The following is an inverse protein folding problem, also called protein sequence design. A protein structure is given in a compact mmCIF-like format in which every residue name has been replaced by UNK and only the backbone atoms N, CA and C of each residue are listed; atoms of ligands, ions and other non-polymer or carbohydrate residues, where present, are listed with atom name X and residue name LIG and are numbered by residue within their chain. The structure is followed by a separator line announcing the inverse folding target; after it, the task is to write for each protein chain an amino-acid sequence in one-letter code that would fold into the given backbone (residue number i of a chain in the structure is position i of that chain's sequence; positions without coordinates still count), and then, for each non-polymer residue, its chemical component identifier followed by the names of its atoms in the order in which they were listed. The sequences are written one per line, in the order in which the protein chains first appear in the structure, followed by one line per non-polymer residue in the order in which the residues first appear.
data_IF_944758453524
#
_entry.id   IF_944758453524
#
_cell.length_a   1.000
_cell.length_b   1.000
_cell.length_c   1.000
_cell.angle_alpha   90.00
_cell.angle_beta   90.00
_cell.angle_gamma   90.00
#
_symmetry.space_group_name_H-M   'P 1'
#
loop_
_entity.id
_entity.type
_entity.pdbx_description
1 polymer ?
#
# COMPACT_ATOMS: atom_id res chain seq x y z
N UNK A 1 -25.33 5.26 2.44
CA UNK A 1 -24.39 5.24 3.53
C UNK A 1 -23.81 4.38 4.48
N UNK A 2 -22.50 4.05 4.57
CA UNK A 2 -22.27 2.74 5.29
C UNK A 2 -23.53 2.56 7.37
N UNK A 3 -23.82 1.48 7.68
CA UNK A 3 -24.74 1.31 8.77
C UNK A 3 -23.35 2.60 9.88
N UNK A 4 -24.46 2.63 11.13
CA UNK A 4 -23.75 3.28 12.10
C UNK A 4 -23.83 2.86 13.51
N UNK A 5 -23.27 2.51 14.41
CA UNK A 5 -23.35 2.71 15.59
C UNK A 5 -23.50 0.83 15.57
N UNK A 6 -24.27 0.12 16.31
CA UNK A 6 -24.33 -1.13 16.52
C UNK A 6 -24.53 -1.86 15.09
N UNK A 7 -25.43 -1.46 13.96
CA UNK A 7 -26.05 -1.84 13.39
C UNK A 7 -24.63 -1.87 12.15
N UNK A 8 -23.49 -1.00 12.29
CA UNK A 8 -22.14 -1.33 11.57
C UNK A 8 -21.57 -2.59 12.05
N UNK A 9 -21.90 -2.71 13.48
CA UNK A 9 -20.67 -3.79 14.17
C UNK A 9 -21.44 -5.14 14.08
N UNK A 10 -23.01 -5.09 14.11
CA UNK A 10 -23.42 -6.28 13.62
C UNK A 10 -23.05 -6.57 11.44
N UNK A 11 -23.33 -5.30 10.83
CA UNK A 11 -23.11 -5.92 9.43
C UNK A 11 -21.38 -6.49 9.58
N UNK A 12 -20.42 -6.14 10.33
CA UNK A 12 -19.35 -6.56 10.21
C UNK A 12 -18.90 -7.69 10.38
N UNK A 13 -20.16 -8.26 11.70
CA UNK A 13 -20.37 -9.10 12.41
C UNK A 13 -20.95 -10.48 11.07
N UNK A 14 -21.76 -10.27 10.18
CA UNK A 14 -21.96 -10.72 9.01
C UNK A 14 -21.03 -11.60 7.68
N UNK A 15 -19.83 -10.55 7.92
CA UNK A 15 -18.47 -11.39 6.84
C UNK A 15 -17.99 -11.77 7.71
N UNK A 16 -17.55 -12.11 9.21
CA UNK A 16 -16.65 -13.19 9.58
C UNK A 16 -17.08 -14.27 10.08
N UNK A 17 -16.44 -14.89 9.57
CA UNK A 17 -17.04 -16.50 9.95
C UNK A 17 -16.13 -17.47 10.83
N UNK A 18 -15.52 -16.39 11.53
CA UNK A 18 -15.32 -17.40 12.99
C UNK A 18 -15.95 -16.71 14.54
N UNK A 19 -15.72 -17.25 15.67
CA UNK A 19 -16.14 -16.80 17.09
C UNK A 19 -16.01 -15.16 16.74
N UNK A 20 -17.26 -14.78 17.13
CA UNK A 20 -17.52 -13.38 17.29
C UNK A 20 -16.69 -13.02 18.86
N UNK A 21 -15.76 -11.97 18.78
CA UNK A 21 -15.57 -11.73 20.40
C UNK A 21 -16.66 -10.59 21.04
N UNK A 22 -16.65 -10.61 22.14
CA UNK A 22 -17.90 -9.76 23.38
C UNK A 22 -17.55 -8.06 22.52
N UNK A 23 -17.69 -7.85 22.56
CA UNK A 23 -18.21 -5.95 22.73
C UNK A 23 -18.91 -5.07 23.02
N UNK A 24 -18.70 -3.75 24.05
CA UNK A 24 -19.80 -2.91 24.23
C UNK A 24 -20.03 -1.40 22.99
N UNK A 25 -21.34 -1.70 22.61
CA UNK A 25 -21.62 -0.42 21.73
C UNK A 25 -22.40 0.34 22.47
N UNK A 26 -21.34 1.74 22.52
CA UNK A 26 -22.11 2.69 23.13
C UNK A 26 -23.07 3.82 21.91
N UNK A 27 -23.81 4.44 22.31
CA UNK A 27 -24.17 5.14 21.74
C UNK A 27 -23.64 6.34 20.74
N UNK A 28 -22.22 7.26 21.52
CA UNK A 28 -21.27 7.70 20.86
C UNK A 28 -20.33 7.37 20.14
N UNK A 29 -19.97 5.65 19.87
CA UNK A 29 -19.06 5.42 19.22
C UNK A 29 -19.37 5.64 17.54
N UNK A 30 -18.56 5.96 17.02
CA UNK A 30 -18.17 5.91 15.42
C UNK A 30 -17.28 4.93 15.20
N UNK A 31 -17.37 4.66 14.22
CA UNK A 31 -16.76 3.60 12.69
C UNK A 31 -15.27 3.17 13.50
N UNK A 32 -14.39 4.00 13.73
CA UNK A 32 -12.96 4.09 14.66
C UNK A 32 -13.24 3.19 15.74
N UNK A 33 -14.16 3.67 16.54
CA UNK A 33 -14.00 3.33 17.59
C UNK A 33 -14.57 1.66 18.34
N UNK A 34 -15.71 1.61 17.08
CA UNK A 34 -16.00 0.55 17.05
C UNK A 34 -14.91 -0.48 16.43
N UNK A 35 -14.31 -0.41 15.93
CA UNK A 35 -13.01 -1.11 14.84
C UNK A 35 -12.15 -1.11 16.12
N UNK A 36 -12.17 -0.32 16.65
CA UNK A 36 -10.60 0.07 18.10
C UNK A 36 -11.42 -1.65 19.04
N UNK A 37 -12.55 -1.26 19.44
CA UNK A 37 -13.18 -2.31 20.30
C UNK A 37 -12.76 -3.90 19.67
N UNK A 38 -13.18 -3.98 18.75
CA UNK A 38 -12.71 -5.22 17.91
C UNK A 38 -11.87 -5.35 18.26
N UNK A 39 -10.60 -4.86 18.01
CA UNK A 39 -9.30 -5.11 17.74
C UNK A 39 -8.80 -5.37 19.23
N UNK A 40 -9.14 -4.60 20.20
CA UNK A 40 -8.99 -4.79 21.33
C UNK A 40 -9.73 -6.71 22.14
N UNK A 41 -10.37 -6.79 21.76
CA UNK A 41 -11.15 -7.87 21.28
C UNK A 41 -10.69 -9.54 20.69
N UNK A 42 -9.74 -8.82 19.98
CA UNK A 42 -8.42 -9.86 18.69
C UNK A 42 -9.23 -10.19 17.59
N UNK A 43 -10.09 -9.24 17.09
CA UNK A 43 -10.37 -9.67 15.72
C UNK A 43 -9.91 -7.55 14.74
N UNK A 44 -9.12 -8.28 14.15
CA UNK A 44 -8.16 -7.09 13.73
C UNK A 44 -9.40 -6.51 12.20
N UNK A 45 -9.64 -5.60 12.43
CA UNK A 45 -10.43 -4.94 10.91
C UNK A 45 -10.30 -4.03 10.71
N UNK A 46 -9.60 -4.13 9.68
CA UNK A 46 -8.93 -3.00 8.48
C UNK A 46 -9.97 -2.67 7.84
N UNK A 47 -9.36 -1.59 6.65
CA UNK A 47 -10.19 -0.83 5.69
C UNK A 47 -8.77 -0.21 4.81
N UNK A 48 -9.78 0.42 3.45
CA UNK A 48 -9.05 0.60 2.13
C UNK A 48 -10.64 1.58 1.77
N UNK A 49 -10.29 2.54 1.29
CA UNK A 49 -11.19 4.00 0.21
C UNK A 49 -11.10 3.91 -1.00
N UNK A 50 -12.21 3.95 -1.80
CA UNK A 50 -12.47 4.27 -2.85
C UNK A 50 -12.30 5.37 -3.77
N UNK A 51 -12.22 5.85 -4.93
CA UNK A 51 -12.45 7.37 -5.09
C UNK A 51 -13.26 8.06 -4.85
N UNK A 52 -14.74 7.23 -4.70
CA UNK A 52 -15.75 7.37 -4.48
C UNK A 52 -16.05 7.67 -3.09
N UNK A 53 -15.11 7.54 -2.29
CA UNK A 53 -14.87 7.64 -0.83
C UNK A 53 -15.91 6.28 0.05
N UNK A 54 -15.97 5.46 -1.11
CA UNK A 54 -16.72 3.86 -0.28
C UNK A 54 -15.41 3.32 0.41
N UNK A 55 -15.57 3.06 1.54
CA UNK A 55 -14.93 2.05 2.24
C UNK A 55 -15.03 0.55 1.98
N UNK A 56 -14.16 0.18 2.37
CA UNK A 56 -14.35 -1.90 2.50
C UNK A 56 -13.35 -2.29 3.36
N UNK A 57 -14.48 -2.53 4.26
CA UNK A 57 -14.10 -3.31 5.53
C UNK A 57 -14.24 -4.66 5.90
N UNK A 58 -12.75 -4.98 5.80
CA UNK A 58 -12.23 -6.32 6.38
C UNK A 58 -12.01 -7.09 7.83
N UNK A 59 -12.84 -7.87 8.32
CA UNK A 59 -12.58 -8.56 9.60
C UNK A 59 -11.34 -9.27 9.36
N UNK A 60 -10.48 -9.54 10.09
CA UNK A 60 -9.63 -10.53 10.21
C UNK A 60 -9.53 -11.03 11.45
N UNK A 61 -9.45 -12.30 11.59
CA UNK A 61 -8.83 -12.84 12.94
C UNK A 61 -7.18 -12.51 13.02
N UNK A 62 -6.87 -12.64 14.38
CA UNK A 62 -5.51 -12.79 14.46
C UNK A 62 -4.63 -13.46 13.91
N UNK A 63 -4.89 -14.63 13.24
CA UNK A 63 -4.13 -15.63 12.36
C UNK A 63 -4.21 -15.07 11.22
N UNK A 64 -5.25 -14.63 10.19
CA UNK A 64 -5.23 -14.96 9.06
C UNK A 64 -4.75 -13.05 8.84
N UNK A 65 -4.62 -12.02 9.77
CA UNK A 65 -3.84 -10.67 9.93
C UNK A 65 -1.98 -10.95 9.89
N UNK A 66 -1.81 -11.60 10.68
CA UNK A 66 -0.41 -12.42 10.72
C UNK A 66 0.30 -13.20 9.66
N UNK A 67 -0.91 -13.77 8.83
CA UNK A 67 -0.82 -14.74 7.45
C UNK A 67 -0.41 -13.51 6.65
N UNK A 68 -1.15 -12.40 6.57
CA UNK A 68 -0.79 -11.56 5.51
C UNK A 68 -0.02 -10.47 5.73
N UNK A 69 0.48 -10.57 6.97
CA UNK A 69 1.99 -9.35 7.50
C UNK A 69 3.23 -10.39 7.17
N UNK A 70 3.19 -12.11 7.54
CA UNK A 70 3.90 -12.90 6.83
C UNK A 70 4.63 -12.82 5.80
N UNK A 71 3.10 -12.96 4.69
CA UNK A 71 3.40 -12.98 3.00
C UNK A 71 3.74 -11.51 2.79
N UNK A 72 3.44 -10.72 3.08
CA UNK A 72 3.81 -9.32 2.38
C UNK A 72 5.73 -9.19 2.66
N UNK A 73 6.14 -9.87 4.07
CA UNK A 73 7.43 -9.57 4.44
C UNK A 73 8.43 -10.79 3.53
N UNK A 74 7.07 -12.18 3.69
CA UNK A 74 8.43 -13.06 2.31
C UNK A 74 7.97 -12.71 0.98
N UNK A 75 7.32 -12.40 0.68
CA UNK A 75 7.67 -11.84 -0.98
C UNK A 75 8.24 -10.78 -1.23
N UNK A 76 7.91 -10.01 -0.46
CA UNK A 76 9.37 -8.15 -0.98
C UNK A 76 10.89 -8.26 0.04
N UNK A 77 11.21 -9.31 1.30
CA UNK A 77 12.47 -9.61 1.04
C UNK A 77 13.16 -10.26 0.49
N UNK A 78 12.22 -11.85 0.22
CA UNK A 78 12.94 -12.78 -0.86
C UNK A 78 13.15 -12.25 -2.41
N UNK A 79 12.24 -11.21 -2.83
CA UNK A 79 13.18 -10.31 -4.24
C UNK A 79 14.00 -9.81 -4.48
N UNK A 80 14.30 -9.18 -2.42
CA UNK A 80 15.57 -8.20 -3.13
C UNK A 80 16.83 -8.54 -1.93
N UNK A 81 16.97 -10.13 -2.17
CA UNK A 81 18.20 -10.70 -1.64
C UNK A 81 18.79 -10.87 -2.56
N UNK A 82 20.42 -11.01 -2.23
CA UNK A 82 21.25 -10.63 -0.35
C UNK A 82 21.21 -9.66 -0.08
N UNK A 83 20.43 -8.35 -0.48
CA UNK A 83 20.83 -6.91 -0.39
C UNK A 83 19.98 -6.61 1.07
N UNK A 84 18.89 -7.26 1.38
CA UNK A 84 18.27 -7.32 2.19
C UNK A 84 19.03 -7.85 3.94
N UNK A 85 18.98 -6.99 4.95
CA UNK A 85 19.55 -7.36 5.93
C UNK A 85 19.04 -6.68 7.13
N UNK A 86 18.98 -7.47 8.62
CA UNK A 86 18.77 -6.92 9.38
C UNK A 86 18.89 -5.16 10.22
N UNK A 87 20.09 -4.99 9.84
CA UNK A 87 20.99 -4.14 10.39
C UNK A 87 20.62 -2.63 9.33
N UNK A 88 19.84 -2.68 8.62
CA UNK A 88 19.03 -1.50 7.22
C UNK A 88 18.27 -0.91 8.22
N UNK A 89 18.64 0.58 8.40
CA UNK A 89 17.89 1.85 8.44
C UNK A 89 16.77 1.97 7.33
N UNK A 90 15.39 1.42 8.25
CA UNK A 90 14.16 1.64 7.48
C UNK A 90 13.55 2.98 7.22
N UNK A 91 12.92 3.42 6.38
CA UNK A 91 11.76 4.55 6.56
C UNK A 91 10.68 4.17 5.83
N UNK A 92 9.46 3.78 6.56
CA UNK A 92 8.21 3.74 6.57
C UNK A 92 7.29 4.99 5.65
N UNK A 93 6.97 4.92 4.30
CA UNK A 93 6.45 5.88 3.54
C UNK A 93 4.70 5.47 3.60
N UNK A 94 4.15 4.91 4.89
CA UNK A 94 2.79 4.82 5.18
C UNK A 94 2.59 5.31 6.35
N UNK A 95 1.50 5.56 7.38
CA UNK A 95 1.16 5.55 8.60
C UNK A 95 1.48 4.59 9.25
N UNK A 96 2.15 4.75 10.26
CA UNK A 96 2.45 3.97 11.72
C UNK A 96 1.54 2.87 11.98
N UNK A 97 1.91 1.20 11.79
CA UNK A 97 0.74 0.45 11.72
C UNK A 97 0.56 -0.13 12.98
N UNK A 98 1.16 0.39 13.91
CA UNK A 98 0.21 0.24 15.54
C UNK A 98 -0.77 1.22 15.77
N UNK A 99 -0.91 2.48 14.94
CA UNK A 99 -1.76 3.59 14.63
C UNK A 99 -2.94 3.71 13.98
N UNK A 100 -2.67 2.83 12.51
CA UNK A 100 -3.64 2.76 11.50
C UNK A 100 -4.87 1.68 11.71
N UNK A 101 -6.00 1.64 11.19
CA UNK A 101 -6.82 1.05 10.61
C UNK A 101 -6.76 1.01 8.86
N UNK A 102 -5.74 1.44 8.53
CA UNK A 102 -5.88 1.53 6.90
C UNK A 102 -5.17 0.08 6.74
N UNK A 103 -5.83 -0.72 5.58
CA UNK A 103 -4.92 -2.21 5.57
C UNK A 103 -3.42 -1.97 5.11
N UNK A 104 -3.13 -1.11 3.88
CA UNK A 104 -1.82 -1.05 3.19
C UNK A 104 -0.90 -0.45 4.38
N UNK A 105 -1.10 0.46 5.38
CA UNK A 105 -0.20 0.40 6.69
C UNK A 105 -0.73 -0.03 7.32
N UNK A 106 -1.38 -1.00 7.86
CA UNK A 106 -1.04 -1.83 9.22
C UNK A 106 -0.51 -3.55 8.95
N UNK A 107 -0.70 -3.92 7.60
CA UNK A 107 0.26 -4.64 7.67
C UNK A 107 2.22 -4.69 7.78
N UNK A 108 2.10 -3.12 7.54
CA UNK A 108 3.31 -3.00 7.59
C UNK A 108 4.53 -3.02 9.18
N UNK A 109 3.37 -3.49 10.10
CA UNK A 109 3.67 -3.75 11.52
C UNK A 109 5.23 -4.79 11.00
N UNK A 110 4.87 -5.95 10.37
CA UNK A 110 5.91 -6.66 10.17
C UNK A 110 7.43 -6.36 9.72
N UNK A 111 7.52 -4.79 9.23
CA UNK A 111 8.83 -4.44 8.90
C UNK A 111 9.58 -4.07 10.15
N UNK A 112 8.24 -3.70 11.41
CA UNK A 112 9.65 -3.44 12.97
C UNK A 112 10.09 -4.30 13.12
N UNK A 113 9.97 -5.95 12.28
CA UNK A 113 10.08 -7.46 13.04
C UNK A 113 11.62 -7.69 12.49
N UNK A 114 11.64 -7.10 10.52
CA UNK A 114 12.53 -7.50 9.74
C UNK A 114 13.69 -6.71 9.76
N UNK A 115 13.85 -5.41 10.08
CA UNK A 115 14.48 -4.93 10.03
C UNK A 115 14.97 -4.14 12.13
N UNK A 116 15.79 -3.48 12.20
CA UNK A 116 16.19 -3.04 13.48
C UNK A 116 15.91 -1.66 14.15
N UNK A 117 16.12 -0.61 12.70
CA UNK A 117 15.58 0.77 12.60
C UNK A 117 14.97 1.19 11.69
N UNK A 118 13.55 1.39 12.08
CA UNK A 118 12.16 2.01 11.51
C UNK A 118 12.14 3.59 11.43
N UNK A 119 12.21 4.05 11.10
CA UNK A 119 10.94 5.26 11.01
C UNK A 119 9.89 5.39 10.53
N UNK A 120 9.24 6.18 10.67
CA UNK A 120 7.71 6.42 9.90
C UNK A 120 7.52 8.02 9.44
N UNK A 121 7.04 8.06 8.66
CA UNK A 121 7.03 9.28 7.87
C UNK A 121 5.77 10.15 8.92
N UNK A 122 4.36 9.06 9.06
CA UNK A 122 3.34 9.91 9.92
C UNK A 122 3.09 8.90 10.68
N UNK A 123 3.15 9.62 12.14
CA UNK A 123 3.55 9.36 13.30
C UNK A 123 1.49 9.69 13.67
N UNK A 124 0.74 10.12 12.81
CA UNK A 124 -0.13 10.29 13.23
C UNK A 124 -1.49 9.55 12.67
N UNK A 125 -2.59 9.43 12.84
CA UNK A 125 -3.34 8.91 11.81
C UNK A 125 -4.28 9.99 11.32
N UNK A 126 -4.73 10.58 10.09
CA UNK A 126 -5.75 11.16 9.86
C UNK A 126 -7.39 10.57 9.66
N UNK A 127 -7.53 11.23 10.11
CA UNK A 127 -9.33 10.91 10.50
C UNK A 127 -10.05 10.64 9.33
N UNK A 128 -11.09 10.22 8.51
CA UNK A 128 -11.44 10.41 7.07
C UNK A 128 -12.63 11.60 7.39
N UNK A 129 -12.55 11.75 8.70
CA UNK A 129 -12.91 13.69 8.59
C UNK A 129 -12.32 14.88 8.43
N UNK A 130 -11.67 14.36 9.26
CA UNK A 130 -9.89 15.83 8.56
C UNK A 130 -9.70 15.58 6.94
N UNK A 131 -9.61 14.74 6.41
CA UNK A 131 -9.43 14.62 5.26
C UNK A 131 -11.13 15.03 4.18
N UNK A 132 -12.18 14.68 4.51
CA UNK A 132 -13.07 15.32 3.87
C UNK A 132 -13.24 16.69 4.31
N UNK A 133 -13.37 17.19 5.44
CA UNK A 133 -13.02 18.94 5.88
C UNK A 133 -12.33 19.58 4.82
N UNK A 134 -10.94 18.87 4.86
CA UNK A 134 -9.71 19.27 3.81
C UNK A 134 -10.27 19.54 2.12
N UNK A 135 -10.80 18.86 2.07
CA UNK A 135 -11.15 18.82 0.33
C UNK A 135 -12.42 20.08 0.21
N UNK A 136 -13.47 20.33 1.51
CA UNK A 136 -13.98 21.33 1.24
C UNK A 136 -13.32 22.65 0.40
N UNK A 137 -13.89 23.59 -0.15
CA UNK A 137 -13.91 24.74 -0.89
C UNK A 137 -13.71 25.82 0.38
N UNK A 138 -14.09 25.73 1.40
CA UNK A 138 -14.45 26.54 2.01
C UNK A 138 -13.53 27.17 2.85
N UNK A 139 -13.25 28.24 3.58
CA UNK A 139 -12.31 28.85 4.11
C UNK A 139 -11.69 27.91 5.47
N UNK A 140 -12.44 26.92 5.77
CA UNK A 140 -12.11 25.85 6.84
C UNK A 140 -11.24 24.94 6.08
N UNK A 141 -11.43 24.55 5.14
CA UNK A 141 -11.04 23.61 4.03
C UNK A 141 -9.67 24.29 3.90
N UNK A 142 -9.93 25.25 3.29
CA UNK A 142 -8.60 26.04 2.95
C UNK A 142 -7.35 25.73 3.73
N UNK A 143 -7.53 26.72 5.79
CA UNK A 143 -7.04 26.01 6.05
C UNK A 143 -6.63 24.56 6.48
N UNK A 144 -7.10 23.90 6.59
CA UNK A 144 -6.80 22.66 6.91
C UNK A 144 -6.15 22.17 5.82
N UNK A 145 -5.99 22.67 4.43
CA UNK A 145 -5.04 22.08 3.61
C UNK A 145 -3.75 22.99 3.69
N UNK A 146 -3.58 24.45 3.88
CA UNK A 146 -2.46 24.92 4.32
C UNK A 146 -1.56 23.78 5.50
N UNK A 147 -2.04 23.78 6.61
CA UNK A 147 -1.85 23.18 7.47
C UNK A 147 -1.34 21.87 7.46
N UNK A 148 -1.86 20.79 6.41
CA UNK A 148 -1.62 19.50 5.94
C UNK A 148 -0.10 19.90 4.98
N UNK A 149 -0.38 20.62 4.03
CA UNK A 149 1.20 20.98 3.57
C UNK A 149 2.03 21.43 4.32
N UNK A 150 2.00 22.08 5.22
CA UNK A 150 3.02 22.50 6.28
C UNK A 150 3.50 21.14 6.65
N UNK A 151 2.63 20.74 7.22
CA UNK A 151 3.45 19.32 8.18
C UNK A 151 4.00 17.94 6.84
N UNK A 152 3.64 18.21 5.39
CA UNK A 152 4.23 17.59 4.54
C UNK A 152 5.51 18.10 3.99
N UNK A 153 5.73 19.43 3.71
CA UNK A 153 6.91 19.62 3.95
C UNK A 153 7.95 19.28 5.02
N UNK A 154 7.53 19.74 6.33
CA UNK A 154 8.38 18.91 7.28
C UNK A 154 8.43 17.47 7.58
N UNK A 155 7.65 16.56 6.77
CA UNK A 155 7.94 15.19 6.36
C UNK A 155 9.13 15.17 5.89
N UNK A 156 9.06 15.90 4.56
CA UNK A 156 9.68 15.89 3.78
C UNK A 156 11.10 16.20 4.07
N UNK A 157 11.32 17.30 5.10
CA UNK A 157 12.64 17.45 5.18
C UNK A 157 13.64 16.61 6.43
N UNK A 158 12.16 15.82 6.99
CA UNK A 158 12.69 14.89 7.99
C UNK A 158 13.37 13.83 7.02
N UNK A 159 12.73 13.65 5.57
CA UNK A 159 13.39 12.32 5.04
C UNK A 159 14.59 12.69 4.55
N UNK A 160 14.73 14.04 4.03
CA UNK A 160 15.95 14.69 3.30
C UNK A 160 16.92 14.44 4.47
N UNK A 161 17.19 14.99 5.55
CA UNK A 161 17.77 14.80 6.45
C UNK A 161 18.29 13.84 7.13
N UNK A 162 17.45 12.61 7.11
CA UNK A 162 17.87 11.22 6.76
C UNK A 162 18.62 10.63 5.85
N UNK A 163 18.36 10.91 5.09
CA UNK A 163 19.02 10.45 4.01
C UNK A 163 20.66 11.45 4.17
N UNK A 164 20.78 12.48 4.18
CA UNK A 164 21.85 13.02 3.98
C UNK A 164 23.08 12.47 5.48
N UNK A 165 22.13 11.93 6.39
CA UNK A 165 22.84 11.23 7.60
C UNK A 165 23.50 9.56 7.11
N UNK A 166 22.53 8.91 6.98
CA UNK A 166 22.44 7.87 6.10
C UNK A 166 24.04 7.51 5.10
N UNK A 167 23.85 8.49 4.39
CA UNK A 167 24.55 8.22 3.29
C UNK A 167 26.04 9.13 3.62
N UNK A 168 26.15 10.21 4.66
CA UNK A 168 27.62 10.06 5.75
C UNK A 168 28.14 9.73 6.22
N UNK A 169 27.18 8.32 6.84
CA UNK A 169 27.62 7.37 7.60
C UNK A 169 27.79 6.01 7.17
N UNK A 170 27.06 5.60 5.57
CA UNK A 170 27.36 4.78 4.50
C UNK A 170 26.39 3.65 4.93
N UNK A 171 25.50 3.65 5.79
CA UNK A 171 24.41 2.78 5.66
C UNK A 171 23.79 2.17 4.60
N UNK A 172 22.86 1.11 4.93
CA UNK A 172 22.20 0.73 4.12
C UNK A 172 20.69 1.38 4.93
N UNK A 173 20.37 1.52 3.20
CA UNK A 173 19.02 2.07 3.52
C UNK A 173 17.44 1.36 3.05
N UNK A 174 16.36 1.44 3.08
CA UNK A 174 15.31 0.94 2.78
C UNK A 174 13.81 1.69 2.88
N UNK A 175 13.18 2.07 1.63
CA UNK A 175 11.76 2.99 1.56
C UNK A 175 10.88 2.10 1.39
N UNK A 176 9.91 1.85 2.61
CA UNK A 176 8.54 1.27 2.49
C UNK A 176 7.46 1.78 2.03
N UNK A 177 6.45 1.28 1.30
CA UNK A 177 5.40 2.19 1.16
C UNK A 177 4.87 2.93 -0.32
N UNK A 178 4.05 4.10 -0.03
CA UNK A 178 3.48 4.80 -0.81
C UNK A 178 4.60 5.51 -1.91
N UNK A 179 4.73 5.75 -3.41
CA UNK A 179 5.45 5.76 -3.93
C UNK A 179 5.77 7.49 -3.89
N UNK A 180 4.48 8.11 -4.01
CA UNK A 180 4.51 9.56 -3.80
C UNK A 180 4.98 10.62 -2.68
N UNK A 181 5.20 10.05 -1.36
CA UNK A 181 5.90 10.97 -0.48
C UNK A 181 7.75 10.76 -1.07
N UNK A 182 7.87 9.95 -1.56
CA UNK A 182 9.38 9.49 -1.65
C UNK A 182 9.32 9.91 -3.18
N UNK A 183 8.42 10.28 -4.14
CA UNK A 183 8.75 11.35 -5.45
C UNK A 183 8.73 12.67 -4.73
N UNK A 184 8.27 13.29 -4.20
CA UNK A 184 8.28 14.37 -3.69
C UNK A 184 9.37 14.67 -2.70
N UNK A 185 9.63 13.50 -2.38
CA UNK A 185 11.37 13.93 -1.53
C UNK A 185 12.56 13.92 -2.92
N UNK A 186 12.37 13.45 -3.81
CA UNK A 186 13.06 13.65 -5.02
C UNK A 186 13.06 14.93 -5.78
N UNK A 187 11.97 15.29 -5.82
CA UNK A 187 11.50 16.55 -6.73
C UNK A 187 12.44 17.79 -5.61
N UNK A 188 12.61 17.48 -4.63
CA UNK A 188 12.86 18.24 -3.68
C UNK A 188 14.57 18.49 -3.78
N UNK A 189 15.12 17.48 -3.79
CA UNK A 189 16.35 16.84 -3.92
C UNK A 189 16.98 17.37 -5.00
N UNK A 190 16.20 16.96 -5.91
CA UNK A 190 16.71 17.58 -7.57
C UNK A 190 16.36 19.27 -7.80
N UNK A 191 15.54 19.66 -7.43
CA UNK A 191 15.44 21.03 -7.10
C UNK A 191 16.32 22.18 -6.36
N UNK A 192 17.18 21.75 -4.99
CA UNK A 192 17.98 21.87 -4.09
C UNK A 192 19.53 21.46 -4.96
N UNK A 193 19.58 20.38 -5.83
CA UNK A 193 20.59 20.36 -6.85
C UNK A 193 21.37 19.10 -5.68
N UNK A 194 20.64 18.51 -4.85
CA UNK A 194 20.96 17.47 -4.18
C UNK A 194 21.32 16.02 -4.34
N UNK A 195 22.45 15.63 -4.48
CA UNK A 195 22.33 14.20 -5.17
C UNK A 195 22.80 13.07 -4.33
N UNK A 196 22.30 11.29 -4.07
CA UNK A 196 23.32 10.47 -3.33
C UNK A 196 23.58 9.15 -4.11
N UNK A 197 24.48 8.72 -4.27
CA UNK A 197 24.57 7.31 -4.91
C UNK A 197 24.69 6.20 -3.74
N UNK A 198 23.51 5.30 -2.94
CA UNK A 198 23.74 4.46 -2.28
C UNK A 198 24.17 3.19 -3.19
N UNK A 199 23.80 3.33 -3.82
CA UNK A 199 24.35 1.76 -4.87
C UNK A 199 23.39 0.68 -4.31
N UNK A 200 23.80 -0.78 -4.39
CA UNK A 200 23.29 -1.49 -3.78
C UNK A 200 23.21 -1.65 -2.04
N UNK A 201 23.23 -0.29 -1.82
CA UNK A 201 22.56 -0.39 0.06
C UNK A 201 21.44 0.45 0.24
N UNK A 202 20.68 1.10 -1.12
CA UNK A 202 19.89 1.12 -1.14
C UNK A 202 18.36 0.22 -1.58
N UNK A 203 17.43 0.02 -0.93
CA UNK A 203 15.83 -1.01 -1.63
C UNK A 203 15.03 0.00 -1.60
N UNK A 204 13.91 -0.02 -2.16
CA UNK A 204 12.75 0.40 -2.21
C UNK A 204 12.28 -0.59 -2.56
N UNK A 205 10.58 -0.64 -1.70
CA UNK A 205 9.66 -1.66 -2.21
C UNK A 205 8.32 -0.95 -1.96
N UNK A 206 7.48 -0.22 -3.23
CA UNK A 206 6.54 0.59 -3.12
C UNK A 206 5.43 -0.37 -3.73
N UNK A 207 4.64 0.17 -2.88
CA UNK A 207 2.67 -0.53 -3.02
C UNK A 207 1.77 0.40 -2.79
N UNK A 208 0.49 -0.04 -3.91
CA UNK A 208 -0.87 0.60 -3.49
C UNK A 208 -1.41 1.55 -4.60
N UNK A 209 -0.03 1.53 -5.52
CA UNK A 209 -0.91 2.19 -7.07
C UNK A 209 0.26 3.74 -6.99
N UNK A 210 0.50 3.90 -8.03
CA UNK A 210 0.94 5.18 -8.69
C UNK A 210 -0.61 5.90 -9.58
N UNK A 211 -1.66 5.69 -9.69
CA UNK A 211 -2.48 5.51 -10.61
C UNK A 211 -3.25 6.79 -10.30
N UNK A 212 -2.95 7.63 -9.77
CA UNK A 212 -4.03 8.44 -9.03
C UNK A 212 -3.38 10.50 -9.58
N UNK A 213 -2.56 10.67 -10.17
CA UNK A 213 -2.38 11.76 -11.07
C UNK A 213 -2.98 11.46 -12.23
N UNK A 214 -4.16 12.05 -12.91
CA UNK A 214 -4.05 12.18 -14.28
C UNK A 214 -3.43 13.15 -14.85
N UNK A 215 -2.89 14.01 -14.37
CA UNK A 215 -2.45 15.28 -14.48
C UNK A 215 -1.19 15.43 -14.74
N UNK A 216 -0.26 14.42 -13.92
CA UNK A 216 1.15 14.22 -13.20
C UNK A 216 1.74 12.84 -13.63
N UNK A 217 1.27 12.17 -14.55
CA UNK A 217 1.43 10.85 -14.26
C UNK A 217 2.90 10.23 -15.10
N UNK A 218 3.54 10.46 -13.64
CA UNK A 218 5.32 9.42 -13.88
C UNK A 218 4.60 8.08 -14.04
N UNK A 219 5.42 7.05 -15.16
CA UNK A 219 5.50 6.26 -15.13
C UNK A 219 6.11 5.48 -14.16
N UNK A 220 5.80 4.07 -13.87
CA UNK A 220 6.57 3.52 -13.13
C UNK A 220 7.72 3.31 -13.04
N UNK A 221 8.51 3.68 -14.94
CA UNK A 221 9.60 3.05 -15.26
C UNK A 221 10.62 4.44 -14.70
N UNK A 222 9.57 6.06 -14.95
CA UNK A 222 10.48 6.88 -14.76
C UNK A 222 10.99 7.13 -13.31
N UNK A 223 9.89 6.63 -12.35
CA UNK A 223 10.10 6.88 -11.29
C UNK A 223 11.30 5.86 -10.90
N UNK A 224 11.41 4.92 -11.36
CA UNK A 224 12.86 4.70 -10.81
C UNK A 224 13.78 4.87 -11.57
N UNK A 225 13.58 5.44 -12.92
CA UNK A 225 15.00 6.16 -13.23
C UNK A 225 15.44 7.37 -12.45
N UNK A 226 14.35 8.17 -12.11
CA UNK A 226 14.45 9.20 -11.20
C UNK A 226 14.69 8.96 -9.67
N UNK A 227 14.27 7.53 -9.03
CA UNK A 227 15.19 6.82 -7.89
C UNK A 227 16.67 6.71 -8.39
N UNK A 228 17.01 6.14 -9.51
CA UNK A 228 18.40 6.22 -9.99
C UNK A 228 19.33 7.29 -10.06
N UNK A 229 18.58 8.25 -10.38
CA UNK A 229 18.95 9.77 -10.87
C UNK A 229 19.31 10.17 -9.38
N UNK A 230 18.48 10.19 -8.61
CA UNK A 230 18.78 11.00 -7.85
C UNK A 230 19.09 10.54 -6.69
N UNK A 231 19.39 9.06 -6.08
CA UNK A 231 19.22 8.63 -4.78
C UNK A 231 20.79 7.15 -5.32
N UNK A 232 20.24 6.96 -6.88
CA UNK A 232 21.70 5.98 -7.35
C UNK A 232 21.28 4.51 -7.10
N UNK A 233 20.58 4.56 -6.54
CA UNK A 233 19.18 2.74 -6.45
C UNK A 233 19.85 2.55 -7.51
N UNK A 234 19.79 0.94 -7.88
CA UNK A 234 19.37 0.31 -8.76
C UNK A 234 18.49 0.26 -9.41
N UNK A 235 17.59 -0.06 -10.50
CA UNK A 235 16.57 -0.25 -10.97
C UNK A 235 15.96 -1.49 -10.42
N UNK A 236 16.43 -2.51 -10.40
CA UNK A 236 16.28 -3.84 -9.46
C UNK A 236 16.13 -3.86 -8.20
N UNK A 237 16.57 -2.92 -7.30
CA UNK A 237 16.10 -2.77 -6.04
C UNK A 237 15.04 -1.98 -5.96
N UNK A 238 14.92 -1.36 -6.97
CA UNK A 238 13.16 -0.17 -6.83
C UNK A 238 12.20 -1.04 -7.51
N UNK A 239 11.07 -2.01 -6.60
CA UNK A 239 10.34 -3.37 -7.06
C UNK A 239 9.01 -2.24 -6.09
N UNK A 240 7.70 -3.06 -7.22
CA UNK A 240 6.56 -2.27 -6.75
C UNK A 240 5.65 -3.50 -6.21
N UNK A 241 4.92 -3.59 -5.37
CA UNK A 241 4.20 -4.91 -5.49
C UNK A 241 2.58 -4.80 -5.36
N UNK A 242 1.89 -5.34 -5.70
CA UNK A 242 0.52 -5.92 -5.96
C UNK A 242 -0.05 -6.63 -4.85
N UNK A 243 -1.82 -5.77 -4.42
CA UNK A 243 -2.18 -6.30 -3.72
C UNK A 243 -3.31 -5.64 -3.33
N UNK A 244 -4.43 -5.73 -2.55
CA UNK A 244 -5.56 -5.27 -2.07
C UNK A 244 -6.22 -6.10 -0.90
N UNK A 245 -7.09 -4.65 -0.35
CA UNK A 245 -7.69 -5.25 1.24
C UNK A 245 -8.72 -6.47 1.60
N UNK A 246 -9.01 -7.02 -0.10
CA UNK A 246 -9.99 -8.18 0.16
C UNK A 246 -8.93 -9.50 0.31
N UNK A 247 -7.82 -9.60 -0.13
CA UNK A 247 -6.92 -10.43 -0.39
C UNK A 247 -6.14 -10.46 1.13
N UNK A 248 -5.26 -11.11 1.43
CA UNK A 248 -4.04 -11.43 1.93
C UNK A 248 -2.62 -11.67 1.11
N UNK A 249 -2.56 -12.37 -0.10
CA UNK A 249 -1.21 -12.36 -0.39
C UNK A 249 -1.06 -11.16 -1.10
N UNK A 250 0.38 -11.31 -1.59
CA UNK A 250 1.05 -10.16 -1.87
C UNK A 250 1.95 -10.73 -3.29
N UNK A 251 1.99 -10.20 -4.48
CA UNK A 251 2.50 -10.17 -5.51
C UNK A 251 3.88 -9.15 -5.79
N UNK A 252 4.84 -9.12 -5.27
CA UNK A 252 6.34 -8.55 -5.68
C UNK A 252 6.80 -8.67 -7.35
N UNK A 253 7.34 -7.75 -7.68
CA UNK A 253 7.80 -7.21 -8.65
C UNK A 253 9.24 -8.11 -8.40
N UNK A 254 9.32 -9.27 -9.95
CA UNK A 254 10.76 -9.28 -9.58
C UNK A 254 12.02 -8.40 -9.85
N UNK A 255 13.04 -8.23 -9.77
CA UNK A 255 14.22 -7.53 -9.80
C UNK A 255 14.39 -7.32 -11.45
N UNK A 256 14.78 -8.52 -12.10
CA UNK A 256 15.20 -8.50 -13.64
C UNK A 256 14.37 -8.04 -14.43
N UNK A 257 12.88 -7.65 -14.46
CA UNK A 257 12.00 -7.67 -15.53
C UNK A 257 10.81 -6.77 -14.71
N UNK A 258 10.88 -6.69 -13.63
CA UNK A 258 10.12 -6.38 -12.79
C UNK A 258 7.98 -6.73 -12.79
N UNK A 259 8.20 -8.35 -13.37
CA UNK A 259 6.54 -8.68 -13.67
C UNK A 259 6.33 -9.40 -11.75
N UNK A 260 5.32 -9.59 -11.80
CA UNK A 260 4.89 -9.49 -10.31
C UNK A 260 4.33 -10.68 -10.52
N UNK A 261 5.17 -11.53 -9.61
CA UNK A 261 4.97 -13.40 -9.16
C UNK A 261 4.17 -13.37 -8.34
N UNK A 262 3.46 -14.40 -8.75
CA UNK A 262 2.40 -15.36 -7.80
C UNK A 262 2.61 -15.92 -6.90
N UNK A 263 2.25 -16.17 -5.60
CA UNK A 263 2.61 -16.80 -4.54
C UNK A 263 1.92 -18.20 -4.59
N UNK A 264 2.11 -18.77 -5.36
CA UNK A 264 1.28 -20.18 -5.27
C UNK A 264 1.05 -21.38 -3.91
N UNK A 265 1.92 -20.75 -3.20
CA UNK A 265 1.97 -21.81 -1.61
C UNK A 265 0.47 -20.99 -0.64
N UNK A 266 -0.20 -20.03 -1.49
CA UNK A 266 -1.81 -19.69 -0.58
C UNK A 266 -2.42 -18.70 -1.69
N UNK A 267 -2.20 -18.31 -2.67
CA UNK A 267 -2.74 -17.71 -3.80
C UNK A 267 -3.51 -18.88 -4.92
N UNK A 268 -4.53 -19.13 -4.91
CA UNK A 268 -4.55 -19.55 -6.54
C UNK A 268 -5.34 -18.55 -7.51
N UNK A 269 -4.74 -18.73 -8.37
CA UNK A 269 -4.93 -16.86 -9.01
C UNK A 269 -5.60 -17.74 -10.51
N UNK A 270 -6.62 -16.58 -11.05
CA UNK A 270 -7.15 -16.93 -12.53
C UNK A 270 -7.04 -15.89 -13.06
N UNK A 271 -7.16 -15.74 -14.27
CA UNK A 271 -7.54 -14.77 -15.66
C UNK A 271 -8.83 -15.03 -15.89
N UNK A 272 -10.50 -13.82 -15.75
CA UNK A 272 -11.26 -15.10 -16.58
C UNK A 272 -11.51 -13.76 -17.31
N UNK A 273 -12.62 -14.55 -18.22
CA UNK A 273 -13.64 -13.29 -19.27
C UNK A 273 -14.98 -12.92 -18.10
N UNK A 274 -15.68 -11.92 -19.28
CA UNK A 274 -17.48 -11.77 -18.97
C UNK A 274 -18.02 -12.54 -18.47
N UNK A 275 -17.61 -14.23 -19.05
CA UNK A 275 -18.51 -15.44 -18.52
C UNK A 275 -18.04 -16.34 -17.45
N UNK A 276 -16.70 -15.83 -17.21
CA UNK A 276 -16.40 -16.17 -15.69
C UNK A 276 -15.36 -17.30 -15.98
N UNK A 277 -15.12 -17.68 -17.45
CA UNK A 277 -14.46 -18.98 -17.60
C UNK A 277 -12.81 -18.11 -17.71
N UNK A 278 -12.07 -19.29 -17.54
CA UNK A 278 -10.60 -18.69 -17.77
C UNK A 278 -10.12 -18.36 -19.31
N UNK A 279 -9.15 -17.19 -19.29
CA UNK A 279 -8.63 -17.13 -20.11
C UNK A 279 -7.22 -17.56 -20.44
N UNK A 280 -6.68 -17.87 -21.55
CA UNK A 280 -5.26 -18.82 -22.08
C UNK A 280 -4.25 -17.38 -21.54
N UNK A 281 -2.90 -18.08 -20.90
CA UNK A 281 -1.96 -17.20 -20.72
C UNK A 281 -1.46 -17.05 -21.81
N UNK A 282 -1.32 -15.45 -21.36
CA UNK A 282 -0.66 -14.19 -22.49
C UNK A 282 -1.95 -13.56 -22.60
N UNK A 283 -3.32 -13.80 -22.50
CA UNK A 283 -4.57 -13.23 -22.53
C UNK A 283 -4.67 -12.61 -21.81
N UNK A 284 -5.46 -11.14 -21.99
CA UNK A 284 -6.24 -10.34 -20.93
C UNK A 284 -6.99 -10.73 -20.28
N UNK A 285 -7.64 -10.14 -19.35
CA UNK A 285 -9.11 -10.53 -17.97
C UNK A 285 -9.05 -10.17 -17.29
N UNK A 286 -9.95 -10.42 -16.31
CA UNK A 286 -10.46 -9.99 -15.23
C UNK A 286 -9.54 -10.56 -14.00
N UNK A 287 -8.88 -10.19 -12.90
CA UNK A 287 -8.41 -10.81 -12.00
C UNK A 287 -8.98 -11.18 -11.11
N UNK A 288 -8.70 -12.76 -11.01
CA UNK A 288 -9.59 -13.66 -9.85
C UNK A 288 -8.58 -14.55 -9.02
N UNK A 289 -9.09 -14.76 -7.65
CA UNK A 289 -8.26 -15.35 -7.04
C UNK A 289 -8.79 -16.23 -5.59
N UNK A 290 -8.44 -17.38 -5.49
CA UNK A 290 -8.69 -17.89 -4.22
C UNK A 290 -7.79 -17.77 -3.00
N UNK A 291 -8.00 -17.21 -1.96
CA UNK A 291 -6.82 -16.60 -0.82
C UNK A 291 -6.65 -18.04 0.26
N UNK A 292 -6.10 -18.77 -0.01
CA UNK A 292 -6.05 -19.55 1.33
C UNK A 292 -5.53 -19.35 2.68
N UNK A 293 -4.88 -18.37 2.48
CA UNK A 293 -4.74 -17.33 4.49
C UNK A 293 -6.19 -16.65 5.00
N UNK A 294 -7.25 -16.82 3.78
CA UNK A 294 -8.29 -16.27 4.58
C UNK A 294 -9.27 -16.99 5.16
N UNK A 295 -8.85 -17.34 6.55
CA UNK A 295 -9.38 -18.15 7.55
C UNK A 295 -10.73 -17.63 8.28
N UNK A 296 -10.55 -16.24 7.90
CA UNK A 296 -11.95 -15.71 8.86
C UNK A 296 -12.83 -14.65 8.28
N UNK A 297 -12.81 -14.93 6.55
CA UNK A 297 -13.92 -14.65 5.26
C UNK A 297 -13.72 -15.38 4.03
N UNK A 298 -14.64 -15.76 3.74
CA UNK A 298 -14.71 -16.41 2.02
C UNK A 298 -13.77 -15.66 1.42
N UNK A 299 -12.67 -15.97 1.15
CA UNK A 299 -11.40 -15.10 0.18
C UNK A 299 -11.29 -16.09 -1.09
N UNK A 300 -13.15 -15.67 -1.79
CA UNK A 300 -13.48 -15.84 -3.69
C UNK A 300 -13.41 -14.42 -4.00
N UNK A 301 -12.18 -14.05 -4.37
CA UNK A 301 -12.67 -12.88 -5.10
C UNK A 301 -12.30 -12.50 -6.41
N UNK A 302 -13.31 -11.85 -7.09
CA UNK A 302 -12.93 -11.09 -8.45
C UNK A 302 -12.88 -9.91 -8.15
N UNK A 303 -11.44 -9.09 -8.60
CA UNK A 303 -11.20 -8.02 -8.89
C UNK A 303 -11.85 -7.09 -10.23
N UNK A 304 -11.40 -5.74 -9.59
CA UNK A 304 -12.31 -4.72 -10.78
C UNK A 304 -10.74 -4.78 -11.50
N UNK A 305 -9.69 -5.53 -11.50
CA UNK A 305 -8.34 -4.95 -12.32
C UNK A 305 -8.42 -5.77 -13.57
N UNK A 306 -8.04 -5.62 -14.61
CA UNK A 306 -7.50 -6.22 -16.16
C UNK A 306 -6.04 -6.81 -15.74
N UNK A 307 -5.97 -7.74 -15.82
CA UNK A 307 -4.35 -7.95 -16.13
C UNK A 307 -4.16 -8.97 -17.18
N UNK A 308 -2.53 -9.36 -17.54
CA UNK A 308 -2.64 -10.51 -18.33
C UNK A 308 -1.38 -11.57 -17.42
N UNK A 309 -1.64 -12.70 -17.87
CA UNK A 309 -0.70 -13.38 -16.77
C UNK A 309 0.00 -14.74 -17.71
N UNK A 310 1.33 -14.67 -17.24
CA UNK A 310 1.87 -15.67 -17.97
C UNK A 310 2.07 -16.92 -17.22
N UNK A 311 2.30 -18.45 -17.62
CA UNK A 311 2.75 -19.16 -16.68
C UNK A 311 4.21 -19.63 -15.93
N UNK A 312 5.10 -18.92 -17.08
CA UNK A 312 6.29 -19.27 -16.49
C UNK A 312 6.94 -17.01 -16.41
N UNK A 313 8.02 -16.82 -15.44
CA UNK A 313 8.13 -15.25 -15.91
C UNK A 313 9.36 -15.15 -16.91
N UNK A 314 8.69 -14.52 -18.38
CA UNK A 314 9.78 -14.46 -19.28
C UNK A 314 11.32 -13.78 -19.38
N UNK A 315 11.67 -13.16 -18.10
CA UNK A 315 12.61 -12.93 -17.77
C UNK A 315 13.78 -13.83 -16.53
N UNK A 316 13.06 -14.09 -15.81
CA UNK A 316 13.66 -14.58 -14.49
C UNK A 316 13.79 -16.24 -14.34
N UNK A 317 12.82 -16.77 -15.50
CA UNK A 317 12.52 -18.34 -15.60
C UNK A 317 11.71 -18.61 -14.12
N UNK A 318 11.14 -18.09 -12.78
CA UNK A 318 11.18 -18.51 -11.98
C UNK A 318 9.58 -19.40 -12.47
N UNK A 319 9.45 -21.05 -12.10
CA UNK A 319 8.08 -21.27 -12.42
C UNK A 319 6.89 -20.87 -11.42
N UNK A 320 6.65 -19.98 -11.39
CA UNK A 320 5.22 -19.47 -10.87
C UNK A 320 4.66 -18.95 -11.84
N UNK A 321 3.40 -18.42 -12.18
CA UNK A 321 2.47 -17.23 -12.90
C UNK A 321 3.13 -15.95 -12.37
N UNK A 322 2.62 -15.36 -13.80
CA UNK A 322 3.32 -13.78 -13.24
C UNK A 322 1.98 -12.78 -14.00
N UNK A 323 2.09 -11.89 -13.59
CA UNK A 323 1.47 -10.93 -14.32
C UNK A 323 2.34 -9.74 -14.83
N UNK A 324 2.18 -9.39 -15.65
CA UNK A 324 2.85 -7.93 -16.31
C UNK A 324 2.66 -7.10 -15.03
N UNK A 325 3.79 -5.98 -15.33
CA UNK A 325 4.18 -4.86 -14.64
C UNK A 325 3.25 -4.40 -14.28
N UNK A 326 2.17 -3.39 -15.07
CA UNK A 326 1.04 -2.83 -15.34
C UNK A 326 -0.26 -3.30 -15.45
N UNK A 327 -0.96 -3.04 -13.73
CA UNK A 327 -2.66 -3.78 -13.58
C UNK A 327 -2.80 -2.87 -13.98
N UNK A 328 -4.31 -2.84 -14.64
CA UNK A 328 -4.80 -2.04 -15.66
C UNK A 328 -6.53 -2.21 -14.50
N UNK A 329 -7.07 -1.27 -14.50
CA UNK A 329 -8.95 -1.29 -14.20
C UNK A 329 -9.81 -1.94 -15.41
N UNK A 330 -10.22 -2.67 -15.08
CA UNK A 330 -11.57 -2.86 -15.94
C UNK A 330 -12.33 -2.09 -16.21
N UNK A 331 -13.23 -1.87 -17.40
CA UNK A 331 -13.67 -0.72 -18.09
C UNK A 331 -14.88 -0.85 -16.88
N UNK A 332 -15.56 0.01 -16.71
CA UNK A 332 -16.30 0.56 -15.59
C UNK A 332 -16.24 0.48 -14.01
N UNK A 333 -15.15 -0.19 -14.00
CA UNK A 333 -14.87 -0.69 -12.41
C UNK A 333 -14.30 0.84 -11.85
N UNK A 334 -15.14 0.63 -10.58
CA UNK A 334 -14.79 2.22 -9.54
C UNK A 334 -13.23 1.77 -9.00
N UNK A 335 -12.54 2.83 -8.94
CA UNK A 335 -10.87 2.96 -8.63
C UNK A 335 -11.13 3.01 -7.19
N UNK A 336 -10.33 2.20 -6.37
CA UNK A 336 -9.86 1.36 -5.01
C UNK A 336 -8.79 1.38 -4.48
N UNK A 337 -8.12 1.69 -3.34
CA UNK A 337 -6.89 1.00 -3.14
C UNK A 337 -6.35 2.46 -1.72
N UNK A 338 -5.48 1.26 -0.80
CA UNK A 338 -5.42 1.66 -0.06
C UNK A 338 -4.19 3.13 0.65
N UNK A 339 -3.33 3.19 -0.27
CA UNK A 339 -2.77 4.48 -0.89
C UNK A 339 -2.86 5.59 -1.85
N UNK A 340 -4.12 5.23 -1.83
CA UNK A 340 -5.02 6.61 -2.31
C UNK A 340 -5.78 7.62 -0.96
N UNK A 341 -6.13 6.87 0.03
CA UNK A 341 -5.59 7.60 1.13
C UNK A 341 -5.29 8.12 1.74
N UNK A 342 -3.87 7.71 1.57
CA UNK A 342 -2.20 8.25 1.44
C UNK A 342 -2.31 9.62 0.98
N UNK A 343 -1.97 9.08 -0.16
CA UNK A 343 -2.17 10.55 -1.54
C UNK A 343 -3.39 11.98 -0.83
N UNK A 344 -4.57 11.55 -0.81
CA UNK A 344 -5.64 12.31 -0.49
C UNK A 344 -5.14 13.40 0.20
N UNK A 345 -4.28 12.50 1.15
CA UNK A 345 -3.91 13.19 2.39
C UNK A 345 -2.53 14.21 2.42
N UNK A 346 -1.56 13.65 1.48
CA UNK A 346 -0.69 13.89 0.89
C UNK A 346 -0.40 15.22 -0.47
N UNK A 347 -1.47 15.32 -1.20
CA UNK A 347 -1.48 15.25 -2.53
C UNK A 347 -2.84 16.76 -2.07
N UNK A 348 -2.76 16.95 -1.16
CA UNK A 348 -4.31 17.98 -1.39
C UNK A 348 -3.90 19.35 -2.18
N UNK A 349 -2.31 19.74 -2.48
CA UNK A 349 -1.90 21.03 -2.86
C UNK A 349 -1.29 21.14 -3.76
N UNK A 350 -1.04 20.29 -4.95
CA UNK A 350 -0.47 20.42 -5.79
C UNK A 350 -1.74 20.99 -7.48
N UNK A 351 -3.04 21.49 -7.17
CA UNK A 351 -3.82 21.93 -8.11
C UNK A 351 -3.89 23.48 -8.21
N UNK A 352 -2.89 24.11 -9.07
CA UNK A 352 -3.16 25.51 -9.13
C UNK A 352 -2.35 26.59 -8.49
N UNK A 353 -1.07 26.91 -8.64
CA UNK A 353 -0.79 28.31 -9.09
C UNK A 353 -0.82 28.55 -10.74
N UNK A 354 -2.17 28.85 -11.28
CA UNK A 354 -2.59 29.27 -12.56
C UNK A 354 -4.63 29.23 -12.13
N UNK A 355 -4.81 29.57 -11.96
CA UNK A 355 -6.19 30.22 -12.47
C UNK A 355 -7.42 31.04 -11.81
#
# INVERSE_FOLDING_TARGET
SYPEGREFAMWLATLYTGELPNIVIKKKDNHDSIINKFREAGLVVTYSSGTSGKHTFIPRSQRTFNAAEYAIAKSAVTMVYPEWEYDINGYLLMPHPFKTNVFAGKVCGVYFDVIKDVRVALERELSAELIQQAMQTNLKGRVIRYAMQRETNKIIDRIINWLRKNDKEGNKISFIGAPFLLYFVMEKLEKDGEYFNFGNKGIIVTGGGWKIYEDKRISTEDFRKKVEKILGIPQELCLDLYGMVEGNGWMTQCPEGHYLHVPNTYYHVRVIDENGEDVAYGEKGRFAFLDGLAHSYPGFIVSGDEVRMYEECPVCHRSTPVLEPEVKRARGSEMRGCAEEMRRVLSMDMGGADA
#
